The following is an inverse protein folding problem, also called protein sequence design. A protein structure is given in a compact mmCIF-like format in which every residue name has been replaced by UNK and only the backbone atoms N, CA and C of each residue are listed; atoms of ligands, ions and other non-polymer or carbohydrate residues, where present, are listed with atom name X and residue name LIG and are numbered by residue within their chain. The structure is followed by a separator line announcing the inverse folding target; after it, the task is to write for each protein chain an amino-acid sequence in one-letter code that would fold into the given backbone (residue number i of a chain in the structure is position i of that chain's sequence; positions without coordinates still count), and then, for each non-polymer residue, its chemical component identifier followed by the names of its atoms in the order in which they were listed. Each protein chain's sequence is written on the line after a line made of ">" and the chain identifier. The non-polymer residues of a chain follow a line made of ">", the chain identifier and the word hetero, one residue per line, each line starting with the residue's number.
data_IF_335407365781
#
_entry.id   IF_335407365781
#
_cell.length_a   1.000
_cell.length_b   1.000
_cell.length_c   1.000
_cell.angle_alpha   90.00
_cell.angle_beta   90.00
_cell.angle_gamma   90.00
#
_symmetry.space_group_name_H-M   'P 1'
#
loop_
_entity.id
_entity.type
_entity.pdbx_description
1 polymer ?
#
# COMPACT_ATOMS: atom_id res chain seq x y z
N UNK A 1 -51.93 -1.09 26.91
CA UNK A 1 -50.66 0.00 27.58
C UNK A 1 -49.94 -1.83 27.79
N UNK A 2 -48.66 -1.55 27.38
CA UNK A 2 -47.90 -0.31 26.24
C UNK A 2 -46.83 -0.70 25.45
N UNK A 3 -46.67 -0.78 24.04
CA UNK A 3 -45.53 -1.42 23.26
C UNK A 3 -44.04 -1.22 24.05
N UNK A 4 -43.16 -2.00 23.31
CA UNK A 4 -41.60 -1.92 24.26
C UNK A 4 -41.35 -0.63 23.66
N UNK A 5 -40.29 0.13 23.74
CA UNK A 5 -39.99 1.42 23.75
C UNK A 5 -39.19 1.65 22.66
N UNK A 6 -39.26 2.21 21.96
CA UNK A 6 -38.89 2.64 20.30
C UNK A 6 -37.09 2.83 20.81
N UNK A 7 -36.33 1.97 20.95
CA UNK A 7 -34.86 2.06 20.93
C UNK A 7 -34.27 2.60 19.92
N UNK A 8 -34.01 4.00 20.05
CA UNK A 8 -33.07 4.72 19.54
C UNK A 8 -32.40 4.16 18.69
N UNK A 9 -32.42 4.85 16.72
CA UNK A 9 -31.76 4.79 15.90
C UNK A 9 -30.53 5.65 16.16
N UNK A 10 -29.58 4.77 16.27
CA UNK A 10 -28.64 5.73 16.46
C UNK A 10 -27.89 5.89 15.13
N UNK A 11 -28.61 7.18 14.75
CA UNK A 11 -27.99 8.32 13.60
C UNK A 11 -26.73 8.22 13.70
N UNK A 12 -25.73 7.15 14.05
CA UNK A 12 -24.20 7.55 13.31
C UNK A 12 -24.49 7.66 11.73
N UNK A 13 -24.21 9.32 11.89
CA UNK A 13 -23.84 9.44 10.26
C UNK A 13 -21.91 9.21 10.37
N UNK A 14 -21.72 8.27 9.58
CA UNK A 14 -20.51 7.21 9.69
C UNK A 14 -20.26 8.89 8.69
N UNK A 15 -19.62 9.70 9.16
CA UNK A 15 -18.35 10.40 8.76
C UNK A 15 -17.83 9.73 7.33
N UNK A 16 -18.20 9.38 6.25
CA UNK A 16 -17.61 8.83 5.00
C UNK A 16 -16.87 9.49 4.62
N UNK A 17 -15.00 9.29 4.91
CA UNK A 17 -13.86 10.46 4.66
C UNK A 17 -13.87 9.50 3.02
N UNK A 18 -14.11 10.39 1.98
CA UNK A 18 -13.70 10.19 0.89
C UNK A 18 -12.20 10.35 0.62
N UNK A 19 -11.67 9.47 -0.06
CA UNK A 19 -10.15 9.29 -0.59
C UNK A 19 -10.44 8.86 -1.67
N UNK A 20 -8.97 10.36 -2.38
CA UNK A 20 -8.76 10.22 -3.93
C UNK A 20 -7.69 9.66 -3.99
N UNK A 21 -7.05 8.74 -5.40
CA UNK A 21 -6.28 8.41 -5.79
C UNK A 21 -5.49 9.19 -6.03
N UNK A 22 -4.54 9.29 -5.91
CA UNK A 22 -3.21 10.02 -6.78
C UNK A 22 -1.82 9.31 -7.43
N UNK A 23 -1.58 9.46 -8.19
CA UNK A 23 -0.18 8.90 -8.50
C UNK A 23 1.01 9.78 -8.59
N UNK A 24 1.59 9.12 -7.45
CA UNK A 24 3.24 10.16 -7.43
C UNK A 24 4.20 9.57 -8.26
N UNK A 25 3.81 8.00 -9.09
CA UNK A 25 4.75 7.78 -10.30
C UNK A 25 4.05 6.55 -11.08
N UNK A 26 3.60 7.32 -12.27
CA UNK A 26 2.69 6.62 -13.15
C UNK A 26 3.81 5.25 -13.45
N UNK A 27 2.91 4.14 -13.86
CA UNK A 27 3.10 2.74 -15.13
C UNK A 27 3.37 3.12 -16.47
N UNK A 28 4.70 3.04 -16.33
CA UNK A 28 4.82 4.02 -17.88
C UNK A 28 6.06 2.94 -18.62
N UNK A 29 5.86 1.65 -18.32
CA UNK A 29 6.69 0.28 -18.93
C UNK A 29 8.06 0.72 -18.02
N UNK A 30 8.68 2.43 -17.52
CA UNK A 30 9.50 1.68 -17.08
C UNK A 30 10.03 1.32 -15.71
N UNK A 31 11.22 1.04 -15.34
CA UNK A 31 11.51 0.65 -13.79
C UNK A 31 12.41 1.49 -12.88
N UNK A 32 11.86 2.18 -11.70
CA UNK A 32 12.66 2.61 -10.68
C UNK A 32 12.21 4.45 -11.04
N UNK A 33 12.31 4.81 -9.44
CA UNK A 33 11.88 6.45 -9.07
C UNK A 33 12.99 7.28 -9.09
N UNK A 34 13.04 8.35 -9.22
CA UNK A 34 13.82 9.63 -9.19
C UNK A 34 14.20 9.71 -7.77
N UNK A 35 14.78 10.47 -7.23
CA UNK A 35 15.19 11.55 -6.07
C UNK A 35 13.63 12.70 -5.78
N UNK A 36 13.27 13.10 -6.79
CA UNK A 36 12.12 13.73 -6.28
C UNK A 36 11.22 12.60 -5.73
N UNK A 37 10.77 11.45 -6.42
CA UNK A 37 9.16 10.24 -5.72
C UNK A 37 9.88 10.02 -4.59
N UNK A 38 11.22 9.53 -4.59
CA UNK A 38 11.69 9.35 -2.75
C UNK A 38 11.33 10.10 -2.14
N UNK A 39 11.69 11.29 -2.22
CA UNK A 39 11.63 12.57 -1.22
C UNK A 39 10.15 12.89 -1.32
N UNK A 40 9.19 12.84 -2.36
CA UNK A 40 7.65 12.71 -1.71
C UNK A 40 6.91 11.56 -1.21
N UNK A 41 7.39 10.87 -1.51
CA UNK A 41 7.34 9.34 -0.51
C UNK A 41 7.58 9.64 1.04
N UNK A 42 8.80 9.84 0.99
CA UNK A 42 9.33 10.37 2.85
C UNK A 42 8.05 11.36 3.21
N UNK A 43 7.84 12.36 2.51
CA UNK A 43 7.22 13.68 3.15
C UNK A 43 5.16 12.96 3.25
N UNK A 44 5.11 11.74 2.51
CA UNK A 44 4.43 11.46 2.24
C UNK A 44 4.16 10.71 4.17
N UNK A 45 4.57 9.93 4.32
CA UNK A 45 5.31 9.32 5.52
C UNK A 45 5.36 9.82 6.63
N UNK A 46 6.22 10.97 6.78
CA UNK A 46 5.72 12.08 7.91
C UNK A 46 4.92 12.44 8.16
N UNK A 47 3.65 12.61 7.19
CA UNK A 47 2.38 12.91 7.11
C UNK A 47 1.66 11.71 7.77
N UNK A 48 2.00 10.84 8.06
CA UNK A 48 1.35 9.37 8.32
C UNK A 48 0.30 8.45 7.08
N UNK A 49 0.63 9.35 6.45
CA UNK A 49 0.10 9.01 5.17
C UNK A 49 0.66 7.68 4.20
N UNK A 50 0.67 5.93 3.96
CA UNK A 50 0.89 5.20 3.74
C UNK A 50 0.74 5.01 2.15
N UNK A 51 1.88 4.78 1.65
CA UNK A 51 1.89 4.98 -0.32
C UNK A 51 1.99 3.43 -0.38
N UNK A 52 0.89 3.27 -1.83
CA UNK A 52 0.99 1.44 -2.36
C UNK A 52 2.12 2.13 -3.34
N UNK A 53 2.66 0.72 -3.85
CA UNK A 53 3.67 1.03 -4.65
C UNK A 53 4.15 -0.55 -5.42
N UNK A 54 4.11 -0.42 -6.68
CA UNK A 54 4.33 -1.83 -7.19
C UNK A 54 5.76 -2.24 -7.51
N UNK A 55 6.57 -3.13 -6.94
CA UNK A 55 7.96 -3.57 -6.72
C UNK A 55 7.99 -4.60 -8.04
N UNK A 56 8.83 -4.43 -8.49
CA UNK A 56 9.75 -5.58 -9.26
C UNK A 56 10.29 -6.50 -8.11
N UNK A 57 10.53 -7.89 -7.88
CA UNK A 57 10.75 -8.52 -7.19
C UNK A 57 11.41 -10.11 -7.55
N UNK A 58 12.18 -10.79 -6.64
CA UNK A 58 12.71 -12.37 -6.82
C UNK A 58 12.63 -13.31 -5.66
N UNK A 59 12.51 -14.11 -5.95
CA UNK A 59 12.85 -15.16 -4.64
C UNK A 59 14.03 -15.05 -3.50
N UNK A 60 14.83 -14.63 -4.62
CA UNK A 60 16.39 -14.44 -4.04
C UNK A 60 16.78 -13.05 -3.88
N UNK A 61 16.23 -11.90 -3.20
CA UNK A 61 17.07 -10.22 -3.47
C UNK A 61 18.73 -10.73 -2.62
N UNK A 62 18.75 -9.57 -3.36
CA UNK A 62 20.20 -9.21 -2.49
C UNK A 62 20.08 -8.81 -1.09
N UNK A 63 20.76 -8.95 0.08
CA UNK A 63 20.15 -8.44 0.97
C UNK A 63 21.97 -8.34 1.75
N UNK A 64 21.31 -7.02 2.54
CA UNK A 64 22.81 -6.90 3.41
C UNK A 64 22.32 -6.78 4.56
N UNK A 65 22.83 -6.55 5.69
CA UNK A 65 22.47 -6.01 7.02
C UNK A 65 22.65 -4.56 7.85
N UNK A 66 21.69 -4.11 7.76
CA UNK A 66 21.83 -2.65 8.37
C UNK A 66 21.31 -2.66 9.86
N UNK A 67 22.84 -2.86 10.80
CA UNK A 67 21.96 -2.86 12.26
C UNK A 67 22.08 -4.07 12.63
N UNK A 68 21.21 -4.35 13.02
CA UNK A 68 19.61 -5.60 13.26
C UNK A 68 18.66 -5.99 12.07
N UNK A 69 18.68 -4.75 10.77
CA UNK A 69 17.75 -5.52 10.05
C UNK A 69 18.13 -5.91 9.02
N UNK A 70 17.85 -6.86 8.42
CA UNK A 70 18.27 -7.37 7.12
C UNK A 70 17.28 -6.54 5.61
N UNK A 71 17.91 -5.61 4.75
CA UNK A 71 17.52 -4.96 3.78
C UNK A 71 17.66 -5.65 2.73
N UNK A 72 17.13 -5.52 1.68
CA UNK A 72 17.19 -6.02 0.14
C UNK A 72 18.24 -4.79 -0.33
N UNK A 73 18.66 -4.98 -0.78
CA UNK A 73 19.80 -3.94 -1.67
C UNK A 73 19.11 -3.71 -3.23
N UNK A 74 19.70 -5.16 -3.66
CA UNK A 74 19.36 -4.91 -5.16
C UNK A 74 18.32 -6.38 -5.67
N UNK A 75 18.03 -6.40 -6.99
CA UNK A 75 17.83 -7.80 -7.58
C UNK A 75 18.46 -8.21 -7.78
N UNK A 76 18.44 -9.75 -7.01
CA UNK A 76 19.45 -10.74 -7.14
C UNK A 76 19.10 -11.42 -8.39
N UNK A 77 19.47 -12.95 -8.31
CA UNK A 77 19.57 -13.23 -9.62
C UNK A 77 18.19 -14.37 -9.35
N UNK A 78 17.75 -15.21 -10.90
CA UNK A 78 16.67 -15.20 -11.12
C UNK A 78 15.89 -15.19 -11.41
N UNK A 79 14.57 -15.72 -11.77
CA UNK A 79 12.97 -14.92 -12.36
C UNK A 79 12.81 -13.94 -11.55
N UNK A 80 12.64 -12.94 -12.18
CA UNK A 80 11.60 -11.39 -11.61
C UNK A 80 10.17 -11.90 -11.93
N UNK A 81 9.33 -11.12 -10.85
CA UNK A 81 7.80 -11.15 -10.70
C UNK A 81 7.33 -9.70 -10.21
N UNK A 82 6.69 -9.19 -10.57
CA UNK A 82 5.54 -7.77 -9.70
C UNK A 82 5.14 -8.19 -8.97
N UNK A 83 5.27 -7.31 -7.58
CA UNK A 83 4.28 -7.33 -6.41
C UNK A 83 4.16 -6.16 -6.30
N UNK A 84 2.74 -6.07 -5.18
CA UNK A 84 2.13 -4.49 -4.95
C UNK A 84 2.36 -4.52 -3.57
N UNK A 85 2.73 -3.67 -3.06
CA UNK A 85 3.05 -3.64 -1.45
C UNK A 85 2.60 -2.11 -0.67
N UNK A 86 2.67 -2.25 0.34
CA UNK A 86 2.40 -0.80 1.24
C UNK A 86 3.92 -0.32 1.62
N UNK A 87 4.17 0.75 1.40
CA UNK A 87 4.86 1.50 2.21
C UNK A 87 4.67 2.17 3.56
N UNK A 88 4.83 1.67 4.31
CA UNK A 88 4.37 2.41 5.45
C UNK A 88 5.39 3.19 6.67
N UNK A 89 6.30 3.15 6.33
CA UNK A 89 7.77 3.66 7.03
C UNK A 89 8.77 3.60 6.57
N UNK A 90 9.91 4.43 6.79
CA UNK A 90 11.13 4.99 6.47
C UNK A 90 12.21 5.08 7.65
N UNK A 91 13.36 4.76 7.49
CA UNK A 91 14.47 5.16 8.52
C UNK A 91 16.12 5.29 7.46
N UNK A 92 16.34 6.94 7.33
CA UNK A 92 17.00 7.13 6.84
C UNK A 92 18.83 7.20 7.53
N UNK A 93 19.27 6.19 6.87
CA UNK A 93 20.73 5.56 7.59
C UNK A 93 21.73 5.28 6.33
N UNK A 94 23.14 5.98 6.56
CA UNK A 94 23.73 6.09 5.83
C UNK A 94 24.75 4.76 5.29
N UNK A 95 24.68 3.97 6.16
CA UNK A 95 24.77 2.04 6.39
C UNK A 95 23.93 1.42 5.32
N UNK A 96 22.96 2.18 4.55
CA UNK A 96 22.05 1.43 3.75
C UNK A 96 22.29 1.89 2.69
N UNK A 97 22.14 1.34 1.50
CA UNK A 97 22.73 1.53 -0.17
C UNK A 97 21.29 2.71 -0.34
N UNK A 98 21.89 3.71 -0.62
CA UNK A 98 20.89 5.16 -1.12
C UNK A 98 20.62 6.20 0.03
N UNK A 99 21.16 5.79 1.12
CA UNK A 99 21.28 6.76 2.05
C UNK A 99 19.86 6.50 3.46
N UNK A 100 19.12 4.91 2.86
CA UNK A 100 18.05 4.27 4.40
C UNK A 100 17.27 3.19 3.45
N UNK A 101 16.31 2.81 4.31
CA UNK A 101 15.86 1.93 3.76
C UNK A 101 13.73 2.54 4.00
N UNK A 102 13.22 1.47 3.19
CA UNK A 102 11.50 1.89 3.50
C UNK A 102 11.21 0.49 4.13
N UNK A 103 10.24 0.57 5.10
CA UNK A 103 9.55 -0.39 5.86
C UNK A 103 8.02 -0.26 4.68
N UNK A 104 8.29 -1.93 4.62
CA UNK A 104 6.80 -2.46 3.31
C UNK A 104 6.26 -3.46 4.28
N UNK A 105 4.75 -3.17 4.45
CA UNK A 105 3.91 -4.50 4.76
C UNK A 105 3.22 -5.04 3.29
N UNK A 106 3.69 -6.28 3.44
CA UNK A 106 3.12 -7.41 2.29
C UNK A 106 1.54 -7.91 2.77
N UNK A 107 1.18 -8.36 2.14
CA UNK A 107 -0.04 -9.15 2.16
C UNK A 107 -0.48 -10.69 2.18
N UNK A 108 1.13 -11.23 2.18
CA UNK A 108 1.16 -12.33 1.91
C UNK A 108 1.53 -13.15 3.33
N UNK A 109 0.43 -12.39 4.29
CA UNK A 109 0.23 -12.85 6.01
C UNK A 109 1.47 -12.91 6.73
N UNK A 110 2.09 -12.77 7.98
CA UNK A 110 2.68 -12.47 9.17
C UNK A 110 4.27 -13.33 8.78
N UNK A 111 3.81 -14.44 7.97
CA UNK A 111 4.36 -15.68 7.90
C UNK A 111 5.87 -15.56 6.96
N UNK A 112 5.72 -14.40 5.90
CA UNK A 112 6.68 -13.87 5.19
C UNK A 112 7.48 -12.60 5.97
N UNK A 113 8.48 -12.48 5.91
CA UNK A 113 9.62 -11.05 6.17
C UNK A 113 9.26 -11.73 7.69
N UNK A 114 9.90 -10.09 8.14
CA UNK A 114 9.71 -9.94 9.88
C UNK A 114 8.63 -9.67 10.12
N UNK A 115 7.61 -10.38 10.50
CA UNK A 115 6.17 -10.42 10.78
C UNK A 115 5.11 -9.59 9.78
N UNK A 116 5.34 -10.22 8.67
CA UNK A 116 4.78 -9.29 7.27
C UNK A 116 5.35 -8.09 6.92
N UNK A 117 6.10 -7.75 7.04
CA UNK A 117 7.46 -6.45 6.81
C UNK A 117 8.51 -7.32 5.98
N UNK A 118 8.90 -6.20 5.00
CA UNK A 118 10.01 -6.11 4.58
C UNK A 118 10.59 -5.02 4.41
N UNK A 119 12.49 -5.09 4.53
CA UNK A 119 12.66 -3.70 4.34
C UNK A 119 13.25 -3.68 3.22
N UNK A 120 12.83 -2.18 2.07
CA UNK A 120 13.66 -2.32 0.85
C UNK A 120 14.58 -1.38 0.93
N UNK A 121 15.56 -1.07 0.28
CA UNK A 121 16.64 0.13 0.37
C UNK A 121 16.44 1.42 -0.39
N UNK A 122 16.33 2.27 0.24
CA UNK A 122 16.29 3.39 -1.39
C UNK A 122 17.18 2.94 -2.27
N UNK A 123 18.25 2.44 -2.77
CA UNK A 123 18.42 2.39 -3.23
C UNK A 123 18.11 1.32 -4.52
N UNK A 124 17.32 0.38 -3.99
CA UNK A 124 16.47 -0.93 -4.48
C UNK A 124 15.01 -0.20 -4.98
N UNK A 125 14.27 0.69 -4.37
CA UNK A 125 13.32 1.00 -4.63
C UNK A 125 13.52 2.23 -5.64
N UNK A 126 14.48 3.03 -6.24
CA UNK A 126 14.84 3.92 -7.30
C UNK A 126 15.05 3.00 -8.53
N UNK A 127 15.82 1.78 -8.52
CA UNK A 127 15.86 0.99 -9.40
C UNK A 127 14.75 0.41 -9.74
N UNK A 128 14.16 -0.24 -9.38
CA UNK A 128 12.60 -1.37 -8.99
C UNK A 128 11.21 -1.19 -8.70
N UNK A 129 10.82 -0.15 -8.88
CA UNK A 129 9.56 0.45 -8.42
C UNK A 129 8.79 0.64 -9.68
N UNK A 130 7.66 0.18 -10.01
CA UNK A 130 6.67 0.30 -11.27
C UNK A 130 5.83 1.33 -11.40
N UNK A 131 5.05 1.76 -9.89
CA UNK A 131 4.04 2.96 -9.86
C UNK A 131 4.06 2.79 -8.00
N UNK A 132 3.50 4.75 -8.14
CA UNK A 132 3.22 4.87 -6.60
C UNK A 132 2.38 5.38 -6.70
N UNK A 133 1.54 4.97 -5.34
CA UNK A 133 0.00 5.72 -5.38
C UNK A 133 -0.51 6.02 -3.91
N UNK A 134 -1.01 7.24 -4.05
CA UNK A 134 -1.38 7.29 -2.01
C UNK A 134 -3.09 8.24 -2.34
N UNK A 135 -3.56 7.67 -1.64
CA UNK A 135 -4.91 7.55 -1.40
C UNK A 135 -4.88 9.11 0.13
N UNK A 136 -5.18 10.76 -0.37
CA UNK A 136 -5.85 11.30 -0.17
C UNK A 136 -6.69 11.53 0.82
N UNK A 137 -7.06 12.29 1.91
CA UNK A 137 -8.37 12.69 2.24
C UNK A 137 -8.73 13.95 1.41
N UNK A 138 -10.07 13.29 0.54
CA UNK A 138 -11.00 14.45 0.43
C UNK A 138 -12.05 15.30 0.83
N UNK A 139 -10.94 16.41 1.16
CA UNK A 139 -11.42 18.09 2.25
C UNK A 139 -13.05 18.44 1.47
N UNK A 140 -13.42 18.22 0.47
CA UNK A 140 -14.72 18.91 -0.11
C UNK A 140 -15.52 18.15 -0.66
N UNK A 141 -15.74 16.73 -0.37
CA UNK A 141 -16.97 15.94 -0.45
C UNK A 141 -17.85 16.31 0.10
N UNK A 142 -19.21 16.64 -0.62
CA UNK A 142 -20.68 16.91 0.32
C UNK A 142 -21.17 15.60 -1.09
N UNK A 143 -21.38 14.30 -0.39
CA UNK A 143 -22.12 13.51 -0.81
C UNK A 143 -23.42 14.38 -1.21
N UNK A 144 -23.76 14.28 -2.47
CA UNK A 144 -25.56 14.58 -2.95
C UNK A 144 -25.89 13.02 -2.97
N UNK A 145 -27.29 13.67 -2.29
CA UNK A 145 -27.83 12.53 -1.48
C UNK A 145 -28.57 11.20 -2.29
N UNK A 146 -28.04 11.63 -3.79
CA UNK A 146 -28.03 10.39 -4.72
C UNK A 146 -26.85 9.66 -5.01
N UNK A 147 -25.74 9.96 -4.11
CA UNK A 147 -24.79 9.03 -4.49
C UNK A 147 -24.72 7.79 -2.91
N UNK A 148 -25.18 8.61 -1.97
CA UNK A 148 -25.50 7.40 -0.99
C UNK A 148 -26.20 6.48 -1.28
N UNK A 149 -27.32 6.87 -1.52
CA UNK A 149 -28.52 5.67 -2.33
C UNK A 149 -28.28 4.76 -3.18
N UNK A 150 -27.27 4.96 -4.24
CA UNK A 150 -26.78 4.17 -5.09
C UNK A 150 -25.79 3.04 -4.03
N UNK A 151 -25.15 3.51 -3.45
CA UNK A 151 -24.52 2.98 -2.33
C UNK A 151 -24.64 1.85 -1.33
N UNK A 152 -26.06 2.20 -1.00
CA UNK A 152 -26.96 1.24 -0.33
C UNK A 152 -27.45 0.00 -0.89
N UNK A 153 -27.61 0.07 -1.77
CA UNK A 153 -28.37 -0.73 -3.04
C UNK A 153 -27.68 -1.39 -3.80
N UNK A 154 -26.63 -1.40 -3.53
CA UNK A 154 -25.24 -2.22 -4.32
C UNK A 154 -24.82 -2.96 -3.11
N UNK A 155 -25.15 -3.80 -2.25
CA UNK A 155 -24.76 -4.30 -1.21
C UNK A 155 -23.59 -5.62 -1.49
N UNK A 156 -22.35 -5.59 -1.42
CA UNK A 156 -21.52 -6.95 -1.67
C UNK A 156 -21.89 -7.90 -0.48
N UNK A 157 -21.35 -9.05 -0.78
CA UNK A 157 -22.29 -10.03 -0.07
C UNK A 157 -21.87 -9.87 1.55
N UNK A 158 -22.30 -10.55 2.69
CA UNK A 158 -22.13 -10.50 3.77
C UNK A 158 -20.93 -11.72 3.85
N UNK A 159 -19.69 -11.13 4.40
CA UNK A 159 -18.69 -11.70 5.40
C UNK A 159 -17.58 -10.54 5.30
N UNK A 160 -17.59 -9.81 5.93
CA UNK A 160 -17.00 -8.10 5.55
C UNK A 160 -17.21 -8.27 7.46
N UNK A 161 -16.62 -8.97 7.99
CA UNK A 161 -15.95 -8.86 9.63
C UNK A 161 -15.10 -7.75 9.42
N UNK A 162 -15.40 -6.21 10.23
CA UNK A 162 -14.64 -5.43 10.67
C UNK A 162 -14.44 -5.41 11.64
N UNK A 163 -12.65 -5.32 11.71
CA UNK A 163 -11.81 -5.37 12.13
C UNK A 163 -10.74 -4.25 12.19
N UNK A 164 -10.54 -3.83 11.05
CA UNK A 164 -10.53 -4.27 9.67
C UNK A 164 -9.22 -4.36 9.05
N UNK A 165 -8.51 -5.36 8.02
CA UNK A 165 -7.77 -4.88 7.43
C UNK A 165 -7.25 -4.37 6.47
N UNK A 166 -7.67 -2.81 6.32
CA UNK A 166 -7.94 -2.07 5.04
C UNK A 166 -6.78 -1.34 4.56
N UNK A 167 -6.01 -1.93 4.76
CA UNK A 167 -5.33 -1.33 2.83
C UNK A 167 -4.57 -2.96 2.47
N UNK A 168 -5.37 -4.19 1.84
CA UNK A 168 -5.12 -4.91 1.14
C UNK A 168 -4.70 -4.26 -0.49
N UNK A 169 -3.51 -4.18 -0.85
CA UNK A 169 -3.29 -4.09 -1.97
C UNK A 169 -2.97 -5.77 -2.78
N UNK A 170 -4.56 -5.38 -3.17
CA UNK A 170 -4.35 -7.29 -3.89
C UNK A 170 -4.37 -6.64 -5.60
N UNK A 171 -3.03 -7.51 -5.65
CA UNK A 171 -2.70 -7.37 -7.22
C UNK A 171 -3.48 -8.58 -7.82
N UNK A 172 -4.26 -8.33 -8.90
CA UNK A 172 -4.54 -9.72 -9.32
C UNK A 172 -3.64 -9.57 -11.11
N UNK A 173 -2.49 -10.56 -10.44
CA UNK A 173 -2.12 -10.60 -11.71
C UNK A 173 -2.12 -11.21 -13.07
N UNK A 174 -2.66 -10.55 -13.95
CA UNK A 174 -2.77 -11.71 -15.61
C UNK A 174 -1.41 -12.31 -15.92
N UNK A 175 -1.02 -13.74 -15.32
CA UNK A 175 0.04 -14.29 -15.78
C UNK A 175 -0.10 -14.57 -16.85
N UNK A 176 0.84 -13.58 -17.77
CA UNK A 176 0.65 -14.07 -18.91
C UNK A 176 1.62 -15.20 -19.08
N UNK A 177 1.19 -16.18 -19.50
CA UNK A 177 1.86 -17.70 -20.04
C UNK A 177 2.15 -17.54 -21.06
N UNK A 178 3.79 -16.98 -21.12
CA UNK A 178 4.45 -17.38 -22.68
C UNK A 178 3.95 -18.83 -22.69
N UNK A 179 3.35 -19.28 -23.72
CA UNK A 179 3.34 -21.22 -24.42
C UNK A 179 4.61 -21.24 -25.27
N UNK A 180 5.14 -22.22 -25.06
CA UNK A 180 6.11 -22.88 -25.74
C UNK A 180 5.84 -22.82 -26.87
#
# INVERSE_FOLDING_TARGET
>A
PTAPPNGLVANTQQNSIILKPRMVRANDDSWGATQAHLNEVCSLLDRGTPVAAGFRITAMPDIIDVGNTTVWSNLGPGSHGAHSMAIVGYVPISSAPGGGYFIVRNSAGSYRGDKGYLYISYNYFRANVADIIVFEKYSNFRPTSGLIESLRTNRPRPNFEWANPNMVIAASGRGRQSGN
#
